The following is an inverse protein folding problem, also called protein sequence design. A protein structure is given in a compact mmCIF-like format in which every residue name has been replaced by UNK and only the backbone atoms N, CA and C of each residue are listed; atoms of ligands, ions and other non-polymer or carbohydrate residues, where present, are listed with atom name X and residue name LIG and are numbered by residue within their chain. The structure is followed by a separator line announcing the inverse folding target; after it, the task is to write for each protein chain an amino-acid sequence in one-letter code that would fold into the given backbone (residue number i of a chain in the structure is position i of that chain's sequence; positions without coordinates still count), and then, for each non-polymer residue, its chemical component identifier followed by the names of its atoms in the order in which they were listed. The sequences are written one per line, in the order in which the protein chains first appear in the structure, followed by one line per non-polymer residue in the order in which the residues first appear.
data_IF_438582926418
#
_entry.id   IF_438582926418
#
_cell.length_a   1.000
_cell.length_b   1.000
_cell.length_c   1.000
_cell.angle_alpha   90.00
_cell.angle_beta   90.00
_cell.angle_gamma   90.00
#
_symmetry.space_group_name_H-M   'P 1'
#
loop_
_entity.id
_entity.type
_entity.pdbx_description
1 polymer ?
#
# COMPACT_ATOMS: atom_id res chain seq x y z
N UNK A 1 8.95 -5.48 -4.65
CA UNK A 1 8.18 -5.39 -5.90
C UNK A 1 7.10 -7.24 -5.29
N UNK A 2 8.09 -7.75 -4.69
CA UNK A 2 7.12 -8.83 -4.33
C UNK A 2 5.70 -8.63 -3.58
N UNK A 3 6.02 -8.37 -2.25
CA UNK A 3 4.57 -7.90 -1.56
C UNK A 3 3.47 -7.02 -2.18
N UNK A 4 3.65 -6.54 -3.45
CA UNK A 4 2.72 -6.20 -4.46
C UNK A 4 2.22 -7.25 -5.10
N UNK A 5 2.70 -7.69 -5.77
CA UNK A 5 2.61 -8.81 -6.28
C UNK A 5 1.81 -10.25 -5.39
N UNK A 6 1.75 -10.20 -4.11
CA UNK A 6 1.05 -11.38 -3.49
C UNK A 6 -0.31 -10.26 -3.06
N UNK A 7 -0.02 -9.55 -2.86
CA UNK A 7 -1.46 -8.82 -2.36
C UNK A 7 -2.37 -8.63 -3.59
N UNK A 8 -2.02 -8.41 -4.72
CA UNK A 8 -2.37 -8.12 -5.99
C UNK A 8 -3.17 -9.91 -6.37
N UNK A 9 -2.61 -10.84 -6.32
CA UNK A 9 -2.52 -12.22 -5.99
C UNK A 9 -4.07 -12.74 -4.99
N UNK A 10 -3.81 -12.24 -3.88
CA UNK A 10 -4.26 -12.53 -2.30
C UNK A 10 -5.76 -11.87 -2.85
N UNK A 11 -5.58 -11.16 -3.87
CA UNK A 11 -7.17 -10.54 -3.35
C UNK A 11 -7.34 -10.48 -4.81
N UNK A 12 -7.10 -10.72 -5.52
CA UNK A 12 -7.60 -10.76 -6.98
C UNK A 12 -7.83 -9.24 -7.51
N UNK A 13 -7.16 -8.49 -6.85
CA UNK A 13 -6.77 -6.32 -7.61
C UNK A 13 -6.53 -6.73 -8.63
N UNK A 14 -6.21 -4.98 -8.82
CA UNK A 14 -4.92 -4.37 -9.77
C UNK A 14 -4.58 -3.44 -9.11
N UNK A 15 -3.10 -3.24 -8.50
CA UNK A 15 -2.53 -2.47 -8.11
C UNK A 15 -1.96 -1.32 -8.96
N UNK A 16 -1.43 -0.47 -8.50
CA UNK A 16 -0.87 0.33 -9.58
C UNK A 16 0.36 1.70 -8.32
N UNK A 17 1.26 1.83 -8.33
CA UNK A 17 1.74 2.98 -7.62
C UNK A 17 2.48 3.91 -8.38
N UNK A 18 2.04 4.98 -8.62
CA UNK A 18 2.41 6.30 -9.39
C UNK A 18 3.05 7.61 -8.77
N UNK A 19 4.11 8.00 -9.17
CA UNK A 19 4.66 9.18 -8.71
C UNK A 19 4.10 10.23 -8.15
N UNK A 20 3.88 10.83 -7.53
CA UNK A 20 2.82 12.59 -7.52
C UNK A 20 4.07 13.69 -8.11
N UNK A 21 3.66 14.13 -8.68
CA UNK A 21 4.91 15.50 -9.13
C UNK A 21 4.94 16.51 -8.48
N UNK A 22 6.08 16.39 -7.98
CA UNK A 22 6.26 17.76 -6.51
C UNK A 22 6.32 16.83 -5.75
N UNK A 23 6.29 15.74 -5.37
CA UNK A 23 5.96 15.30 -3.81
C UNK A 23 6.98 13.94 -3.80
N UNK A 24 8.39 14.25 -3.30
CA UNK A 24 9.64 13.07 -3.15
C UNK A 24 9.04 11.76 -2.40
N UNK A 25 8.55 12.47 -1.18
CA UNK A 25 7.64 11.51 -0.29
C UNK A 25 6.79 10.54 -0.08
N UNK A 26 5.95 10.49 -0.61
CA UNK A 26 4.55 10.17 -1.21
C UNK A 26 4.54 10.09 -2.23
N UNK A 27 3.48 8.86 -2.79
CA UNK A 27 3.25 7.93 -3.98
C UNK A 27 1.61 7.51 -4.01
N UNK A 28 1.18 7.70 -5.01
CA UNK A 28 -0.49 7.52 -5.16
C UNK A 28 -0.35 6.40 -5.20
N UNK A 29 -1.53 5.31 -4.55
CA UNK A 29 -1.86 3.75 -4.69
C UNK A 29 -3.14 3.83 -5.30
N UNK A 30 -3.35 3.31 -6.84
CA UNK A 30 -4.29 2.88 -7.35
C UNK A 30 -4.95 1.23 -6.83
N UNK A 31 -6.10 0.79 -7.01
CA UNK A 31 -6.39 -0.19 -6.29
C UNK A 31 -7.63 -0.39 -7.33
N UNK A 32 -8.02 -1.05 -8.05
CA UNK A 32 -8.70 -1.37 -8.95
C UNK A 32 -9.48 -3.26 -8.94
N UNK A 33 -10.76 -3.19 -8.53
CA UNK A 33 -11.37 -4.42 -8.47
C UNK A 33 -12.58 -4.33 -7.69
N UNK A 34 -13.20 -5.69 -7.51
CA UNK A 34 -14.60 -5.39 -6.75
C UNK A 34 -14.34 -5.25 -5.09
N UNK A 35 -14.98 -4.25 -4.61
CA UNK A 35 -15.39 -3.38 -3.57
C UNK A 35 -15.04 -3.99 -2.40
N UNK A 36 -15.05 -5.18 -1.94
CA UNK A 36 -14.96 -5.83 -1.24
C UNK A 36 -13.52 -6.24 -0.96
N UNK A 37 -12.99 -6.75 -2.24
CA UNK A 37 -11.88 -7.42 -2.74
C UNK A 37 -10.62 -5.59 -2.51
N UNK A 38 -10.62 -4.63 -3.08
CA UNK A 38 -10.49 -3.37 -3.19
C UNK A 38 -9.63 -3.16 -1.42
N UNK A 39 -11.11 -3.02 -0.96
CA UNK A 39 -10.78 -3.08 0.46
C UNK A 39 -10.16 -3.64 1.03
N UNK A 40 -9.90 -5.08 0.71
CA UNK A 40 -8.56 -5.95 1.42
C UNK A 40 -7.61 -5.78 0.77
N UNK A 41 -7.51 -5.52 -0.17
CA UNK A 41 -6.04 -4.84 -0.62
C UNK A 41 -5.92 -3.52 -0.19
N UNK A 42 -6.86 -2.69 0.17
CA UNK A 42 -5.98 -1.89 0.91
C UNK A 42 -5.56 -1.66 2.26
N UNK A 43 -6.41 -2.63 3.38
CA UNK A 43 -5.84 -3.34 4.08
C UNK A 43 -4.58 -3.68 4.50
N UNK A 44 -4.32 -4.48 3.87
CA UNK A 44 -2.95 -4.88 3.54
C UNK A 44 -1.95 -3.86 3.08
N UNK A 45 -2.15 -3.24 2.11
CA UNK A 45 -1.17 -2.32 1.83
C UNK A 45 -0.74 -1.42 3.36
N UNK A 46 -2.08 -0.83 3.26
CA UNK A 46 -1.53 0.17 4.89
C UNK A 46 -0.91 -0.64 5.93
N UNK A 47 -0.91 -1.94 6.16
CA UNK A 47 -0.90 -2.78 7.28
C UNK A 47 0.55 -2.52 7.01
N UNK A 48 1.44 -2.44 6.05
CA UNK A 48 2.35 -2.75 5.68
C UNK A 48 3.66 -1.86 5.86
N UNK A 49 2.21 -0.12 5.35
CA UNK A 49 2.58 0.71 5.70
C UNK A 49 3.30 0.93 6.89
N UNK A 50 2.35 1.03 7.77
CA UNK A 50 2.15 0.81 9.25
C UNK A 50 3.92 -0.16 10.02
N UNK A 51 3.99 -1.42 9.66
CA UNK A 51 4.94 -2.20 9.32
C UNK A 51 6.30 -1.37 9.17
N UNK A 52 6.16 -0.70 8.01
CA UNK A 52 7.63 0.28 7.69
C UNK A 52 7.97 1.14 8.62
N UNK A 53 7.09 1.94 9.05
CA UNK A 53 7.41 3.39 9.87
C UNK A 53 7.80 2.93 11.31
N UNK A 54 7.26 1.62 11.63
CA UNK A 54 7.26 0.67 13.23
C UNK A 54 8.90 0.46 13.03
N UNK A 55 9.65 0.02 11.94
CA UNK A 55 10.69 -0.14 11.86
C UNK A 55 12.02 0.99 11.19
N UNK A 56 11.25 2.58 11.27
CA UNK A 56 11.89 3.59 10.90
C UNK A 56 12.38 3.61 12.86
N UNK A 57 13.96 4.59 13.12
CA UNK A 57 14.21 4.95 14.09
C UNK A 57 13.96 6.18 14.57
N UNK A 58 12.44 6.58 14.40
CA UNK A 58 12.10 8.43 14.16
C UNK A 58 10.70 8.12 14.57
N UNK A 59 9.71 6.82 14.55
CA UNK A 59 8.29 7.23 14.35
C UNK A 59 7.62 7.25 15.56
N UNK A 60 6.60 8.23 15.55
CA UNK A 60 5.75 8.78 16.45
C UNK A 60 4.85 7.75 17.23
N UNK A 61 5.90 7.89 18.58
CA UNK A 61 5.22 6.53 19.50
C UNK A 61 4.24 7.80 20.11
N UNK A 62 2.62 7.38 19.96
CA UNK A 62 1.70 7.80 21.14
C UNK A 62 1.58 6.82 21.95
#
# INVERSE_FOLDING_TARGET
MRFLQEVQQLTNTKIGIRDIPGDTENRSLNIAGPLPNACAAYMLMMKRYLDSEAQAPGGYTS
#
